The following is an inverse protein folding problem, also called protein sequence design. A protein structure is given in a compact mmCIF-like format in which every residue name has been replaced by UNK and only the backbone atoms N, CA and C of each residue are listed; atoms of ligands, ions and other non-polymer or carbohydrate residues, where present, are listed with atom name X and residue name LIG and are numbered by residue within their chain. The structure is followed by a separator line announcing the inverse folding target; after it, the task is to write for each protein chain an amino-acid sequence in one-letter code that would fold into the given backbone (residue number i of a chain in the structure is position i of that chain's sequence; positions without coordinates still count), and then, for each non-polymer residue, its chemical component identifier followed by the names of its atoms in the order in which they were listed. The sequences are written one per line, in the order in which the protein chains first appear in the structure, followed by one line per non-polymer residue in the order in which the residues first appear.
data_IF_865271606830
#
_entry.id   IF_865271606830
#
_cell.length_a   1.000
_cell.length_b   1.000
_cell.length_c   1.000
_cell.angle_alpha   90.00
_cell.angle_beta   90.00
_cell.angle_gamma   90.00
#
_symmetry.space_group_name_H-M   'P 1'
#
loop_
_entity.id
_entity.type
_entity.pdbx_description
1 polymer ?
#
# COMPACT_ATOMS: atom_id res chain seq x y z
N UNK A 1 44.82 4.08 36.56
CA UNK A 1 44.02 2.81 36.32
C UNK A 1 42.57 3.43 36.33
N UNK A 2 42.40 4.21 37.22
CA UNK A 2 40.38 4.74 37.29
C UNK A 2 40.21 5.80 36.46
N UNK A 3 41.26 6.46 35.84
CA UNK A 3 40.81 7.39 34.75
C UNK A 3 40.97 6.95 33.21
N UNK A 4 41.79 5.94 33.21
CA UNK A 4 41.57 5.14 31.78
C UNK A 4 40.07 3.92 31.60
N UNK A 5 39.91 3.47 32.43
CA UNK A 5 38.69 2.84 33.08
C UNK A 5 37.39 3.76 32.51
N UNK A 6 37.36 4.98 32.84
CA UNK A 6 36.27 6.45 32.70
C UNK A 6 36.41 6.12 31.73
N UNK A 7 37.62 6.65 30.82
CA UNK A 7 37.42 6.67 29.60
C UNK A 7 36.47 6.10 28.88
N UNK A 8 37.16 4.67 28.55
CA UNK A 8 36.49 3.34 27.76
C UNK A 8 35.65 3.28 28.39
N UNK A 9 34.52 3.66 29.05
CA UNK A 9 33.67 3.52 30.18
C UNK A 9 32.66 4.51 29.01
N UNK A 10 33.33 5.55 28.85
CA UNK A 10 32.45 6.82 28.71
C UNK A 10 32.09 6.70 26.87
N UNK A 11 32.95 5.98 26.08
CA UNK A 11 33.13 5.56 24.73
C UNK A 11 32.31 4.14 24.61
N UNK A 12 31.85 3.43 25.35
CA UNK A 12 30.92 2.50 25.43
C UNK A 12 29.96 2.90 24.90
N UNK A 13 29.68 3.83 26.75
CA UNK A 13 28.02 4.32 26.93
C UNK A 13 27.95 5.02 25.74
N UNK A 14 28.35 5.54 24.86
CA UNK A 14 28.31 6.65 24.00
C UNK A 14 27.50 5.70 22.85
N UNK A 15 28.20 4.45 22.36
CA UNK A 15 27.26 4.01 21.17
C UNK A 15 25.65 2.89 21.83
N UNK A 16 25.90 3.28 23.49
CA UNK A 16 24.48 2.55 23.80
C UNK A 16 22.96 3.37 23.49
N UNK A 17 22.83 4.61 22.81
CA UNK A 17 21.85 5.28 21.98
C UNK A 17 21.71 4.55 20.76
N UNK A 18 22.53 4.40 20.08
CA UNK A 18 22.31 3.86 18.76
C UNK A 18 22.02 2.80 18.94
N UNK A 19 22.47 1.97 19.84
CA UNK A 19 21.98 0.71 19.80
C UNK A 19 20.39 0.28 20.26
N UNK A 20 20.02 1.46 21.09
CA UNK A 20 18.42 1.33 21.53
C UNK A 20 17.93 1.27 20.21
N UNK A 21 17.88 2.58 18.92
CA UNK A 21 17.54 3.13 17.99
C UNK A 21 17.44 1.59 16.66
N UNK A 22 18.71 1.05 17.30
CA UNK A 22 19.34 -0.42 16.16
C UNK A 22 18.36 -1.89 16.42
N UNK A 23 18.17 -1.38 18.07
CA UNK A 23 17.26 -2.74 18.83
C UNK A 23 15.90 -3.26 17.64
N UNK A 24 14.99 -2.51 17.52
CA UNK A 24 14.14 -2.86 16.31
C UNK A 24 14.34 -3.62 15.30
N UNK A 25 15.39 -3.04 14.22
CA UNK A 25 16.23 -3.53 13.65
C UNK A 25 16.99 -4.79 13.50
N UNK A 26 17.39 -5.02 14.38
CA UNK A 26 18.05 -6.45 14.45
C UNK A 26 16.53 -7.46 14.97
N UNK A 27 15.74 -7.20 15.23
CA UNK A 27 14.79 -8.27 15.30
C UNK A 27 13.56 -8.42 14.31
N UNK A 28 13.84 -7.12 13.55
CA UNK A 28 12.75 -7.20 11.98
C UNK A 28 12.86 -7.97 11.32
N UNK A 29 14.20 -8.71 10.90
CA UNK A 29 14.24 -10.39 10.32
C UNK A 29 13.05 -11.32 10.64
N UNK A 30 12.48 -11.69 9.71
CA UNK A 30 11.49 -12.90 9.67
C UNK A 30 11.92 -14.07 10.75
N UNK A 31 10.80 -14.18 11.56
CA UNK A 31 11.37 -15.07 12.54
C UNK A 31 12.03 -14.81 13.86
N UNK A 32 12.64 -13.77 13.74
CA UNK A 32 13.72 -13.14 14.59
C UNK A 32 13.56 -13.06 15.91
N UNK A 33 11.93 -12.73 16.06
CA UNK A 33 10.89 -12.22 17.41
C UNK A 33 10.17 -13.37 18.21
N UNK A 34 10.66 -14.61 17.28
CA UNK A 34 10.33 -16.14 17.47
C UNK A 34 11.67 -16.83 18.28
N UNK A 35 12.88 -16.52 17.74
CA UNK A 35 14.19 -16.47 18.25
C UNK A 35 14.58 -16.64 19.83
N UNK A 36 14.56 -17.48 20.36
CA UNK A 36 15.14 -17.01 21.57
C UNK A 36 16.82 -16.64 21.88
N UNK A 37 17.24 -17.02 20.97
CA UNK A 37 18.76 -16.48 21.11
C UNK A 37 19.21 -15.02 20.84
N UNK A 38 18.16 -14.65 19.39
CA UNK A 38 18.00 -13.40 18.73
C UNK A 38 17.63 -12.49 20.07
N UNK A 39 15.98 -12.10 20.54
CA UNK A 39 15.40 -11.59 21.63
C UNK A 39 16.26 -11.65 22.30
N UNK A 40 17.21 -12.69 23.79
CA UNK A 40 17.86 -12.62 24.49
C UNK A 40 19.64 -11.59 24.25
N UNK A 41 19.80 -11.97 23.34
CA UNK A 41 21.15 -11.41 22.90
C UNK A 41 20.44 -10.31 22.33
N UNK A 42 19.37 -9.17 22.08
CA UNK A 42 18.88 -8.00 21.90
C UNK A 42 18.93 -7.32 23.44
N UNK A 43 18.25 -8.16 24.23
CA UNK A 43 17.86 -7.93 25.71
C UNK A 43 19.42 -8.15 26.20
N UNK A 44 20.16 -8.44 26.10
CA UNK A 44 21.70 -8.68 27.52
C UNK A 44 22.60 -7.36 26.53
N UNK A 45 22.48 -7.25 25.35
CA UNK A 45 23.28 -5.94 24.57
C UNK A 45 22.48 -4.71 25.38
N UNK A 46 20.88 -4.64 25.49
CA UNK A 46 20.87 -3.51 25.72
C UNK A 46 20.97 -3.10 27.68
N UNK A 47 21.50 -4.51 28.30
CA UNK A 47 21.45 -4.48 29.59
C UNK A 47 22.74 -3.83 29.80
N UNK A 48 24.00 -4.01 28.45
CA UNK A 48 25.74 -3.56 29.06
C UNK A 48 26.01 -2.64 29.92
N UNK A 49 25.35 -1.37 29.94
CA UNK A 49 25.09 -0.36 30.83
C UNK A 49 24.80 -0.61 32.31
N UNK A 50 24.31 -1.37 32.72
CA UNK A 50 23.98 -2.06 34.09
C UNK A 50 25.37 -2.87 34.95
N UNK A 51 25.63 -3.92 33.49
CA UNK A 51 26.48 -4.63 33.86
C UNK A 51 27.95 -3.66 34.19
N UNK A 52 28.26 -2.89 33.15
CA UNK A 52 29.73 -1.89 33.67
C UNK A 52 29.40 -1.57 35.09
N UNK A 53 28.38 -0.65 35.64
CA UNK A 53 28.63 -0.03 36.51
C UNK A 53 28.35 -0.99 37.94
N UNK A 54 27.32 -2.13 37.98
CA UNK A 54 27.87 -2.97 38.86
C UNK A 54 29.32 -3.51 38.79
N UNK A 55 29.90 -3.84 37.89
CA UNK A 55 31.07 -4.31 37.54
C UNK A 55 32.07 -3.38 38.81
N UNK A 56 32.01 -2.01 38.53
CA UNK A 56 32.39 -0.45 38.51
C UNK A 56 32.41 -0.85 40.45
N UNK A 57 30.81 -1.07 40.72
CA UNK A 57 30.60 -1.06 42.05
C UNK A 57 31.18 -2.48 42.91
N UNK A 58 31.08 -3.35 42.14
CA UNK A 58 32.34 -4.62 42.62
C UNK A 58 33.70 -4.32 43.29
N UNK A 59 34.03 -3.57 42.51
CA UNK A 59 35.49 -3.06 42.31
C UNK A 59 35.79 -2.01 43.04
N UNK A 60 34.90 -1.61 43.77
CA UNK A 60 34.90 -0.06 44.63
C UNK A 60 35.66 1.09 43.26
N UNK A 61 35.31 1.20 42.36
CA UNK A 61 35.28 2.38 41.59
C UNK A 61 34.17 3.23 41.57
N UNK A 62 34.35 4.50 41.71
CA UNK A 62 33.69 5.77 41.41
C UNK A 62 33.56 6.27 40.00
N UNK A 63 31.89 6.41 39.19
CA UNK A 63 32.74 6.80 37.55
C UNK A 63 31.88 8.44 37.95
N UNK A 64 33.18 9.05 37.17
CA UNK A 64 32.91 10.54 37.17
C UNK A 64 32.51 11.05 38.65
N UNK A 65 32.86 10.71 39.96
CA UNK A 65 32.50 11.23 41.24
C UNK A 65 31.77 10.30 41.87
N UNK A 66 30.84 9.80 40.59
CA UNK A 66 29.41 9.29 41.21
C UNK A 66 29.21 7.77 41.52
N UNK A 67 28.78 7.45 42.94
CA UNK A 67 28.79 5.82 43.18
C UNK A 67 28.20 5.21 41.94
N UNK A 68 28.42 4.02 41.63
CA UNK A 68 28.83 3.06 40.61
C UNK A 68 27.25 2.63 40.83
N UNK A 69 27.13 1.68 42.20
CA UNK A 69 26.04 1.18 42.49
C UNK A 69 24.61 2.15 41.91
N UNK A 70 24.74 2.88 42.57
CA UNK A 70 23.58 4.33 41.82
C UNK A 70 23.60 4.64 40.71
N UNK A 71 24.69 4.41 39.94
CA UNK A 71 24.32 4.46 38.14
C UNK A 71 23.57 3.37 37.43
N UNK A 72 24.53 2.17 38.59
CA UNK A 72 23.52 0.80 38.20
C UNK A 72 22.27 0.78 37.91
N UNK A 73 21.57 1.32 39.26
CA UNK A 73 20.01 1.60 39.59
C UNK A 73 19.44 2.33 38.69
N UNK A 74 20.10 3.57 38.17
CA UNK A 74 19.60 4.68 37.11
C UNK A 74 19.39 3.40 36.00
N UNK A 75 21.19 3.59 35.45
CA UNK A 75 20.87 2.46 34.11
C UNK A 75 20.18 1.82 34.03
N UNK A 76 19.56 0.43 35.02
CA UNK A 76 18.27 -0.61 35.13
C UNK A 76 17.00 0.01 35.26
N UNK A 77 16.87 1.17 35.75
CA UNK A 77 15.39 1.69 35.00
C UNK A 77 15.12 2.33 34.21
N UNK A 78 16.14 3.48 33.56
CA UNK A 78 15.80 3.39 32.08
C UNK A 78 16.04 2.50 30.79
N UNK A 79 16.76 1.09 31.08
CA UNK A 79 17.10 -0.02 30.35
C UNK A 79 15.54 -0.59 30.62
N UNK A 80 15.15 -1.20 31.58
CA UNK A 80 13.50 -1.51 31.90
C UNK A 80 12.18 -0.02 31.33
N UNK A 81 12.23 1.05 31.56
CA UNK A 81 11.68 1.69 30.41
C UNK A 81 11.93 1.52 29.06
N UNK A 82 12.94 0.98 28.17
CA UNK A 82 13.33 0.82 26.86
C UNK A 82 12.30 -0.50 26.34
N UNK A 83 12.51 -1.43 27.69
CA UNK A 83 11.91 -2.82 27.38
C UNK A 83 10.91 -2.94 27.13
N UNK A 84 9.76 -1.77 27.70
CA UNK A 84 8.48 -1.52 27.89
C UNK A 84 8.40 -0.66 26.86
N UNK A 85 8.51 0.12 26.38
CA UNK A 85 8.53 0.83 25.29
C UNK A 85 8.68 0.41 23.86
N UNK A 86 9.66 -0.53 23.99
CA UNK A 86 9.94 -1.31 22.92
C UNK A 86 9.43 -3.23 22.98
N UNK A 87 8.72 -3.59 24.12
CA UNK A 87 7.86 -4.45 23.61
C UNK A 87 8.80 -5.99 24.64
N UNK A 88 10.12 -5.63 24.32
CA UNK A 88 10.97 -6.59 24.57
C UNK A 88 10.72 -6.90 26.05
N UNK A 89 10.02 -6.97 26.92
CA UNK A 89 9.30 -7.45 27.62
C UNK A 89 8.49 -8.81 27.40
N UNK A 90 6.79 -8.13 26.98
CA UNK A 90 6.41 -8.76 26.08
C UNK A 90 7.11 -10.46 25.16
N UNK A 91 7.39 -9.93 24.33
CA UNK A 91 8.15 -10.67 23.63
C UNK A 91 9.22 -11.98 24.48
N UNK A 92 9.85 -11.59 25.73
CA UNK A 92 10.32 -12.47 26.85
C UNK A 92 9.54 -13.12 27.77
N UNK A 93 8.19 -12.70 27.93
CA UNK A 93 7.87 -13.36 28.71
C UNK A 93 6.84 -14.58 27.63
N UNK A 94 6.25 -14.00 26.28
CA UNK A 94 5.82 -14.85 25.61
C UNK A 94 6.62 -16.51 25.36
N UNK A 95 8.43 -16.09 25.42
CA UNK A 95 9.10 -16.97 25.31
C UNK A 95 9.37 -17.80 26.45
N UNK A 96 9.09 -17.04 27.42
CA UNK A 96 9.05 -17.96 28.42
C UNK A 96 8.00 -18.94 28.87
N UNK A 97 6.34 -18.30 28.55
CA UNK A 97 5.17 -19.40 28.17
C UNK A 97 5.17 -19.72 27.37
N UNK A 98 6.31 -20.34 26.35
CA UNK A 98 5.94 -21.03 24.69
C UNK A 98 4.90 -20.56 23.61
N UNK A 99 4.49 -19.17 24.27
CA UNK A 99 3.80 -18.64 23.10
C UNK A 99 4.65 -17.88 21.90
N UNK A 100 4.45 -18.39 20.55
CA UNK A 100 4.53 -17.37 19.79
C UNK A 100 4.76 -15.73 19.51
N UNK A 101 5.43 -15.47 19.59
CA UNK A 101 5.13 -13.78 19.44
C UNK A 101 5.39 -13.06 17.49
N UNK A 102 5.15 -13.76 16.50
CA UNK A 102 4.21 -13.68 15.26
C UNK A 102 3.35 -15.01 14.89
N UNK A 103 2.35 -14.65 13.91
CA UNK A 103 0.85 -15.44 13.76
C UNK A 103 0.41 -15.80 14.83
N UNK A 104 -0.55 -17.21 14.67
CA UNK A 104 -1.44 -17.44 15.13
C UNK A 104 -1.10 -18.80 16.31
N UNK A 105 -0.87 -18.95 17.50
CA UNK A 105 -0.82 -20.27 17.98
C UNK A 105 -1.97 -20.54 19.06
N UNK A 106 -2.24 -21.67 19.43
CA UNK A 106 -2.99 -22.22 20.47
C UNK A 106 -1.93 -22.61 21.74
N UNK A 107 -1.71 -21.99 22.56
CA UNK A 107 -1.10 -22.46 23.68
C UNK A 107 -1.68 -22.54 24.98
N UNK A 108 -1.98 -23.66 25.92
CA UNK A 108 -2.27 -23.96 27.20
C UNK A 108 -3.82 -23.73 27.50
N UNK A 109 -4.63 -24.12 26.09
CA UNK A 109 -6.24 -23.54 26.04
C UNK A 109 -6.47 -22.09 25.51
N UNK A 110 -5.48 -21.58 25.40
CA UNK A 110 -5.76 -20.29 24.78
C UNK A 110 -5.05 -19.83 23.59
N UNK A 111 -6.07 -18.81 22.55
CA UNK A 111 -5.52 -18.33 21.73
C UNK A 111 -5.05 -17.36 21.62
N UNK A 112 -3.76 -17.02 20.81
CA UNK A 112 -2.94 -15.90 20.41
C UNK A 112 -2.90 -15.42 18.80
N UNK A 113 -2.64 -14.34 18.82
CA UNK A 113 -2.14 -13.24 17.71
C UNK A 113 -1.15 -12.84 18.36
N UNK A 114 0.06 -13.10 17.55
CA UNK A 114 1.50 -12.40 17.49
C UNK A 114 1.59 -12.52 19.33
N UNK A 115 1.90 -13.19 19.94
CA UNK A 115 1.77 -12.96 21.80
C UNK A 115 0.66 -12.05 22.33
N UNK A 116 -0.09 -12.38 21.83
CA UNK A 116 -1.61 -11.58 22.57
C UNK A 116 -2.78 -11.96 22.10
N UNK A 117 -3.56 -12.26 23.62
CA UNK A 117 -4.35 -13.19 23.71
C UNK A 117 -5.48 -12.98 22.86
N UNK A 118 -6.20 -13.35 22.38
CA UNK A 118 -7.80 -13.41 21.58
C UNK A 118 -8.43 -13.65 22.72
N UNK A 119 -9.18 -12.90 22.89
CA UNK A 119 -10.23 -12.91 24.12
C UNK A 119 -11.29 -13.60 23.08
N UNK A 120 -12.10 -14.82 23.87
CA UNK A 120 -13.47 -15.33 23.49
C UNK A 120 -13.05 -16.03 21.85
N UNK A 121 -12.01 -16.61 21.52
CA UNK A 121 -11.61 -17.54 20.93
C UNK A 121 -12.14 -19.49 21.15
N UNK A 122 -12.08 -19.89 20.78
CA UNK A 122 -12.15 -20.92 20.97
C UNK A 122 -11.30 -21.93 20.69
N UNK A 123 -10.38 -22.28 21.98
CA UNK A 123 -8.92 -23.18 21.36
C UNK A 123 -9.09 -24.74 20.83
N UNK A 124 -10.69 -25.23 21.23
CA UNK A 124 -10.25 -26.54 20.79
C UNK A 124 -10.76 -27.05 19.47
N UNK A 125 -11.78 -25.79 18.52
CA UNK A 125 -11.65 -25.64 17.25
C UNK A 125 -11.29 -24.26 16.74
N UNK A 126 -10.01 -24.36 17.21
CA UNK A 126 -9.33 -23.31 16.42
C UNK A 126 -8.34 -23.60 14.95
N UNK A 127 -8.37 -23.06 14.00
CA UNK A 127 -7.90 -23.22 12.94
C UNK A 127 -7.48 -22.19 12.44
N UNK A 128 -5.88 -22.25 11.60
CA UNK A 128 -5.00 -21.56 11.12
C UNK A 128 -4.67 -22.01 9.74
N UNK A 129 -5.11 -20.85 8.96
CA UNK A 129 -4.68 -21.41 7.15
C UNK A 129 -3.16 -20.86 7.22
N UNK A 130 -2.68 -22.16 6.13
CA UNK A 130 -1.15 -22.01 5.84
C UNK A 130 -1.28 -21.73 4.33
N UNK A 131 -0.44 -20.84 4.38
CA UNK A 131 0.25 -20.39 2.36
C UNK A 131 0.18 -21.36 1.25
N UNK A 132 0.62 -22.29 1.95
CA UNK A 132 0.96 -23.82 0.91
C UNK A 132 -0.65 -24.15 0.17
N UNK A 133 -2.02 -23.52 0.82
CA UNK A 133 -3.15 -24.64 0.66
C UNK A 133 -3.86 -23.06 -1.22
N UNK A 134 -2.85 -21.83 -0.28
CA UNK A 134 -3.98 -21.24 -1.39
C UNK A 134 -2.87 -20.47 -2.56
N UNK A 135 -1.57 -20.32 -2.98
CA UNK A 135 -0.96 -19.99 -3.66
C UNK A 135 -0.42 -18.93 -3.22
N UNK A 136 -0.25 -18.38 -2.32
CA UNK A 136 -0.51 -16.74 -1.51
C UNK A 136 -0.11 -16.86 -0.42
N UNK A 137 1.20 -16.24 -0.59
CA UNK A 137 2.36 -16.46 0.37
C UNK A 137 2.50 -16.02 1.55
N UNK A 138 1.66 -14.30 1.69
CA UNK A 138 1.66 -13.53 2.75
C UNK A 138 0.40 -13.33 3.28
N UNK A 139 -0.78 -13.26 2.49
CA UNK A 139 -2.08 -12.97 3.53
C UNK A 139 -2.32 -14.07 3.92
N UNK A 140 -2.60 -15.28 4.06
CA UNK A 140 -3.45 -16.76 4.22
C UNK A 140 -3.15 -16.59 5.80
N UNK A 141 -1.73 -16.38 6.43
CA UNK A 141 -1.15 -16.50 7.67
C UNK A 141 -2.03 -15.56 8.85
N UNK A 142 -2.80 -14.48 7.99
CA UNK A 142 -3.13 -13.54 8.65
C UNK A 142 -4.39 -13.54 9.52
N UNK A 143 -5.51 -14.92 8.95
CA UNK A 143 -6.39 -15.39 8.83
C UNK A 143 -6.54 -16.87 9.42
N UNK A 144 -7.39 -16.81 10.24
CA UNK A 144 -7.82 -18.00 10.90
C UNK A 144 -9.22 -17.91 11.45
N UNK A 145 -9.63 -19.12 11.91
CA UNK A 145 -11.41 -19.28 12.29
C UNK A 145 -11.27 -20.56 13.50
N UNK A 146 -12.67 -20.33 14.31
CA UNK A 146 -13.20 -21.33 15.19
C UNK A 146 -14.28 -21.60 15.21
N UNK A 147 -15.35 -22.21 15.48
CA UNK A 147 -16.20 -22.80 15.35
C UNK A 147 -17.38 -22.12 15.12
N UNK A 148 -17.36 -20.51 15.77
CA UNK A 148 -18.35 -19.35 16.14
C UNK A 148 -17.80 -17.71 15.57
N UNK A 149 -16.49 -18.06 15.17
CA UNK A 149 -15.72 -16.74 14.88
C UNK A 149 -14.67 -17.00 13.18
N UNK A 150 -14.10 -15.61 12.82
CA UNK A 150 -13.49 -16.03 11.88
C UNK A 150 -12.81 -14.67 12.10
N UNK A 151 -10.98 -14.44 11.90
CA UNK A 151 -10.53 -13.75 12.24
C UNK A 151 -9.37 -13.11 11.46
N UNK A 152 -9.18 -11.78 11.69
CA UNK A 152 -8.29 -11.55 10.29
C UNK A 152 -7.15 -10.53 11.68
N UNK A 153 -5.78 -10.27 11.42
CA UNK A 153 -4.83 -10.04 12.68
C UNK A 153 -5.42 -9.91 13.91
N UNK A 154 -5.89 -11.60 14.20
CA UNK A 154 -5.84 -11.41 15.97
C UNK A 154 -7.07 -10.82 16.07
N UNK A 155 -8.41 -9.87 15.32
CA UNK A 155 -9.61 -9.46 15.88
C UNK A 155 -10.57 -10.68 14.67
N UNK A 156 -11.27 -10.90 16.02
CA UNK A 156 -12.50 -11.29 15.49
C UNK A 156 -13.31 -10.53 14.15
N UNK A 157 -13.78 -10.48 13.13
CA UNK A 157 -14.35 -9.55 12.27
C UNK A 157 -15.84 -10.16 12.50
N UNK A 158 -16.47 -9.33 12.22
CA UNK A 158 -18.03 -9.06 13.03
C UNK A 158 -18.83 -10.02 11.26
N UNK A 159 -19.90 -10.53 11.97
CA UNK A 159 -21.46 -11.15 11.15
C UNK A 159 -20.55 -11.79 10.50
N UNK A 160 -19.45 -12.34 10.56
CA UNK A 160 -18.78 -13.46 9.44
C UNK A 160 -19.01 -14.75 10.08
N UNK A 161 -20.10 -15.96 9.35
CA UNK A 161 -19.74 -16.80 9.96
C UNK A 161 -18.70 -18.13 9.20
N UNK A 162 -18.19 -18.85 10.06
CA UNK A 162 -17.06 -19.40 9.69
C UNK A 162 -17.11 -20.62 9.19
N UNK A 163 -18.69 -21.18 9.62
CA UNK A 163 -19.33 -22.44 8.90
C UNK A 163 -18.29 -22.58 7.04
N UNK A 164 -18.18 -23.72 6.82
CA UNK A 164 -18.15 -24.04 4.92
C UNK A 164 -16.76 -22.80 4.41
N UNK A 165 -16.32 -22.23 5.31
CA UNK A 165 -15.72 -20.73 4.83
C UNK A 165 -14.40 -21.21 4.64
N UNK A 166 -13.98 -20.84 2.91
CA UNK A 166 -12.78 -21.43 2.34
C UNK A 166 -12.01 -20.29 1.53
N UNK A 167 -10.65 -20.07 1.65
CA UNK A 167 -10.13 -19.26 0.57
C UNK A 167 -10.11 -19.46 -0.78
N UNK A 168 -9.99 -18.55 -1.30
CA UNK A 168 -10.56 -18.09 -3.26
C UNK A 168 -9.65 -17.05 -3.29
N UNK A 169 -8.60 -17.77 -4.48
CA UNK A 169 -8.18 -16.45 -4.96
C UNK A 169 -9.03 -15.83 -6.67
N UNK A 170 -9.29 -14.62 -6.26
CA UNK A 170 -9.93 -14.01 -7.62
C UNK A 170 -9.17 -13.01 -7.70
N UNK A 171 -8.33 -12.76 -8.97
CA UNK A 171 -7.36 -11.90 -9.46
C UNK A 171 -6.19 -12.56 -9.21
N UNK A 172 -5.69 -11.15 -8.02
CA UNK A 172 -4.48 -11.18 -7.10
C UNK A 172 -4.99 -11.07 -5.66
N UNK A 173 -6.14 -10.73 -5.38
CA UNK A 173 -7.22 -10.97 -3.95
C UNK A 173 -7.20 -11.94 -3.29
N UNK A 174 -7.00 -12.41 -1.95
CA UNK A 174 -7.53 -13.63 -2.00
C UNK A 174 -8.78 -13.33 -0.55
N UNK A 175 -9.90 -14.06 -1.17
CA UNK A 175 -10.86 -14.06 -0.64
C UNK A 175 -11.54 -14.95 -0.03
N UNK A 176 -12.42 -14.98 1.29
CA UNK A 176 -12.86 -15.85 1.83
C UNK A 176 -14.47 -15.66 1.46
N UNK A 177 -15.04 -17.20 1.02
CA UNK A 177 -16.31 -17.69 0.55
C UNK A 177 -17.05 -18.67 1.59
N UNK A 178 -18.00 -18.62 2.04
CA UNK A 178 -18.98 -19.77 2.78
C UNK A 178 -20.40 -19.95 1.72
N UNK A 179 -20.80 -20.41 2.50
CA UNK A 179 -22.25 -20.91 1.52
C UNK A 179 -23.37 -19.39 1.24
N UNK A 180 -22.90 -18.37 1.96
CA UNK A 180 -23.77 -17.00 2.29
C UNK A 180 -22.80 -16.02 1.66
N UNK A 181 -21.84 -15.43 2.49
CA UNK A 181 -20.43 -14.26 2.09
C UNK A 181 -19.74 -14.99 1.81
N UNK A 182 -19.40 -13.64 1.14
CA UNK A 182 -18.01 -13.63 0.42
C UNK A 182 -17.37 -12.34 1.44
N UNK A 183 -16.07 -12.76 1.83
CA UNK A 183 -14.94 -11.42 2.74
C UNK A 183 -13.69 -11.53 2.14
N UNK A 184 -13.41 -10.44 2.59
CA UNK A 184 -12.24 -9.54 2.02
C UNK A 184 -11.74 -9.13 3.57
N UNK A 185 -10.22 -9.31 3.62
CA UNK A 185 -9.84 -9.25 5.40
C UNK A 185 -10.26 -9.10 6.32
N UNK A 186 -11.02 -7.46 6.46
CA UNK A 186 -12.09 -7.31 7.77
C UNK A 186 -13.57 -6.96 7.29
N UNK A 187 -13.89 -7.20 6.00
CA UNK A 187 -15.84 -7.10 5.34
C UNK A 187 -15.94 -7.92 4.95
N UNK A 188 -16.89 -8.25 4.66
CA UNK A 188 -18.56 -8.69 3.94
C UNK A 188 -18.38 -7.84 3.17
N UNK A 189 -18.45 -8.72 1.70
CA UNK A 189 -18.78 -7.54 0.85
C UNK A 189 -20.30 -8.12 0.56
N UNK A 190 -21.04 -6.37 -0.10
CA UNK A 190 -22.08 -6.59 0.07
C UNK A 190 -22.98 -7.15 -0.76
N UNK A 191 -24.06 -7.89 -0.65
CA UNK A 191 -24.88 -8.47 -1.93
C UNK A 191 -24.08 -9.39 -2.82
N UNK A 192 -22.59 -9.83 -2.24
CA UNK A 192 -21.93 -11.05 -2.99
C UNK A 192 -22.34 -12.32 -3.34
N UNK A 193 -22.97 -12.89 -4.47
CA UNK A 193 -23.19 -14.26 -4.25
C UNK A 193 -21.77 -14.91 -4.09
N UNK A 194 -21.29 -16.01 -3.37
CA UNK A 194 -20.15 -16.35 -2.96
C UNK A 194 -19.95 -17.77 -4.29
N UNK A 195 -20.76 -18.05 -5.09
CA UNK A 195 -20.68 -19.43 -5.85
C UNK A 195 -20.55 -18.71 -7.51
N UNK A 196 -20.79 -17.23 -7.09
CA UNK A 196 -20.86 -16.71 -8.74
C UNK A 196 -19.99 -15.60 -8.41
N UNK A 197 -19.34 -14.95 -7.28
CA UNK A 197 -18.41 -13.76 -7.41
C UNK A 197 -17.42 -14.62 -7.98
N UNK A 198 -16.91 -13.27 -8.67
CA UNK A 198 -15.73 -13.35 -9.96
C UNK A 198 -15.13 -12.10 -10.29
N UNK A 199 -14.09 -12.43 -10.98
CA UNK A 199 -13.08 -10.95 -11.31
C UNK A 199 -13.75 -10.74 -13.24
N UNK A 200 -13.66 -10.01 -13.59
CA UNK A 200 -14.04 -9.68 -15.05
C UNK A 200 -13.11 -10.12 -15.98
N UNK A 201 -11.64 -9.78 -15.79
CA UNK A 201 -10.43 -9.87 -16.18
C UNK A 201 -9.12 -9.14 -15.44
N UNK A 202 -8.45 -10.41 -15.25
CA UNK A 202 -6.83 -10.37 -14.11
C UNK A 202 -6.30 -8.74 -14.42
N UNK A 203 -6.38 -8.37 -15.62
CA UNK A 203 -5.65 -6.74 -15.94
C UNK A 203 -6.85 -5.93 -15.13
N UNK A 204 -8.02 -5.85 -14.62
CA UNK A 204 -8.36 -4.98 -14.11
C UNK A 204 -8.81 -5.73 -12.52
N UNK A 205 -8.09 -5.81 -11.55
CA UNK A 205 -8.31 -6.51 -10.01
C UNK A 205 -9.54 -5.71 -9.54
N UNK A 206 -9.96 -4.34 -9.24
CA UNK A 206 -10.34 -3.48 -8.82
C UNK A 206 -11.80 -4.06 -9.43
N UNK A 207 -12.46 -4.60 -10.80
CA UNK A 207 -13.59 -5.08 -11.24
C UNK A 207 -13.92 -6.27 -11.18
N UNK A 208 -14.99 -6.76 -10.31
CA UNK A 208 -15.59 -7.91 -9.71
C UNK A 208 -17.09 -7.82 -9.74
N UNK A 209 -17.51 -9.14 -10.27
CA UNK A 209 -19.07 -9.25 -10.66
C UNK A 209 -19.71 -10.52 -9.48
N UNK A 210 -20.88 -10.41 -9.24
CA UNK A 210 -21.59 -11.78 -9.00
C UNK A 210 -22.82 -11.57 -9.47
N UNK A 211 -23.60 -12.84 -9.37
CA UNK A 211 -25.17 -12.91 -10.27
C UNK A 211 -25.77 -13.53 -9.05
N UNK A 212 -26.85 -13.58 -8.93
CA UNK A 212 -27.96 -13.81 -7.96
C UNK A 212 -29.40 -13.86 -8.84
N UNK A 213 -29.88 -14.79 -9.08
CA UNK A 213 -31.70 -15.22 -9.41
C UNK A 213 -31.86 -14.42 -11.03
N UNK A 214 -30.64 -14.83 -11.60
CA UNK A 214 -30.59 -13.92 -13.17
C UNK A 214 -30.17 -12.38 -12.94
N UNK A 215 -29.97 -11.60 -11.55
CA UNK A 215 -29.19 -10.68 -11.52
C UNK A 215 -27.89 -10.25 -11.51
N UNK A 216 -27.12 -9.93 -12.00
CA UNK A 216 -25.96 -9.45 -11.36
C UNK A 216 -25.55 -8.16 -11.11
N UNK A 217 -24.65 -8.40 -10.26
CA UNK A 217 -23.82 -6.44 -9.32
C UNK A 217 -22.60 -6.81 -10.06
N UNK A 218 -22.25 -5.73 -9.74
CA UNK A 218 -20.95 -5.16 -9.88
C UNK A 218 -20.50 -4.07 -8.96
N UNK A 219 -18.76 -4.82 -8.65
CA UNK A 219 -18.41 -4.20 -7.77
C UNK A 219 -16.65 -3.41 -8.26
N UNK A 220 -16.84 -2.17 -8.09
CA UNK A 220 -15.38 -1.46 -7.68
C UNK A 220 -14.46 -1.47 -6.40
N UNK A 221 -13.97 -2.38 -6.25
CA UNK A 221 -13.14 -1.89 -5.04
C UNK A 221 -13.79 -2.36 -3.76
N UNK A 222 -14.53 -4.03 -4.14
CA UNK A 222 -14.93 -4.48 -3.51
C UNK A 222 -16.39 -3.58 -2.96
N UNK A 223 -16.59 -2.39 -3.45
CA UNK A 223 -18.02 -1.82 -3.33
C UNK A 223 -18.95 -2.09 -4.02
N UNK A 224 -20.23 -1.65 -4.00
CA UNK A 224 -21.53 -1.98 -5.10
C UNK A 224 -21.42 -0.58 -6.15
N UNK A 225 -21.37 -1.22 -7.06
CA UNK A 225 -21.54 -0.03 -8.78
C UNK A 225 -22.93 -0.05 -8.34
N UNK A 226 -23.42 1.31 -8.71
CA UNK A 226 -24.72 1.65 -8.94
C UNK A 226 -24.81 2.02 -10.27
N UNK A 227 -26.50 1.49 -10.67
CA UNK A 227 -26.80 2.14 -12.36
C UNK A 227 -25.96 1.47 -13.26
N UNK A 228 -25.63 0.44 -13.27
CA UNK A 228 -24.74 -0.15 -14.09
C UNK A 228 -25.92 -1.33 -15.24
N UNK A 229 -25.17 -1.50 -16.32
CA UNK A 229 -25.83 -2.54 -17.57
C UNK A 229 -24.59 -3.30 -17.57
N UNK A 230 -24.56 -4.55 -17.25
CA UNK A 230 -24.06 -5.75 -16.56
C UNK A 230 -23.89 -6.27 -18.27
N UNK A 231 -24.96 -6.61 -19.13
CA UNK A 231 -24.55 -6.88 -20.32
C UNK A 231 -23.39 -5.85 -21.02
N UNK A 232 -23.41 -5.31 -21.39
CA UNK A 232 -22.41 -3.87 -21.82
C UNK A 232 -21.53 -3.55 -21.15
N UNK A 233 -21.11 -3.95 -20.04
CA UNK A 233 -19.81 -3.38 -18.94
C UNK A 233 -18.70 -3.85 -19.32
N UNK A 234 -17.81 -3.18 -20.20
CA UNK A 234 -16.65 -3.67 -20.34
C UNK A 234 -15.23 -2.25 -19.51
N UNK A 235 -14.58 -3.27 -18.52
CA UNK A 235 -13.37 -2.41 -18.11
C UNK A 235 -12.61 -1.93 -19.17
N UNK A 236 -11.72 -0.87 -19.07
CA UNK A 236 -11.02 -0.56 -20.38
C UNK A 236 -10.17 -0.18 -19.52
N UNK A 237 -9.48 0.46 -19.03
CA UNK A 237 -7.88 0.97 -18.81
C UNK A 237 -7.95 1.10 -17.17
N UNK A 238 -7.04 1.14 -16.03
CA UNK A 238 -7.16 2.00 -14.66
C UNK A 238 -8.58 1.51 -14.05
N UNK A 239 -9.28 2.43 -13.40
CA UNK A 239 -10.34 2.61 -12.90
C UNK A 239 -11.40 3.23 -13.60
N UNK A 240 -11.24 2.75 -14.52
CA UNK A 240 -12.31 3.24 -16.20
C UNK A 240 -13.03 1.99 -16.50
N UNK A 241 -14.13 2.30 -16.61
CA UNK A 241 -15.20 1.25 -17.53
C UNK A 241 -16.26 1.80 -18.11
N UNK A 242 -16.95 1.01 -19.15
CA UNK A 242 -17.89 1.97 -19.41
C UNK A 242 -19.26 0.43 -20.04
N UNK A 243 -20.35 1.10 -20.00
CA UNK A 243 -21.58 0.48 -20.66
C UNK A 243 -22.21 1.11 -21.37
N UNK A 244 -23.41 0.82 -21.94
CA UNK A 244 -24.31 1.14 -23.08
C UNK A 244 -24.70 2.84 -22.72
N UNK A 245 -24.76 2.87 -21.20
CA UNK A 245 -25.80 4.25 -20.52
C UNK A 245 -24.68 5.18 -20.37
N UNK A 246 -23.48 4.57 -19.32
CA UNK A 246 -22.59 5.29 -18.82
C UNK A 246 -20.49 5.33 -18.61
N UNK A 247 -20.08 5.86 -18.56
CA UNK A 247 -18.31 5.76 -18.50
C UNK A 247 -18.11 6.14 -16.93
N UNK A 248 -17.52 5.28 -16.17
CA UNK A 248 -17.11 5.39 -14.80
C UNK A 248 -15.74 5.14 -14.84
N UNK A 249 -15.52 6.05 -13.63
CA UNK A 249 -14.41 5.97 -12.90
C UNK A 249 -14.15 5.39 -11.57
N UNK A 250 -13.73 4.80 -11.10
CA UNK A 250 -14.20 4.13 -9.81
C UNK A 250 -15.69 4.29 -9.37
N UNK A 251 -16.06 4.30 -8.42
CA UNK A 251 -17.84 4.23 -8.25
C UNK A 251 -18.40 5.26 -9.22
N UNK A 252 -18.17 6.36 -9.26
CA UNK A 252 -18.41 7.18 -9.85
C UNK A 252 -18.70 7.47 -11.70
N UNK A 253 -20.22 7.73 -12.24
CA UNK A 253 -20.42 8.05 -13.61
C UNK A 253 -19.46 9.17 -13.95
N UNK A 254 -19.18 9.43 -14.47
CA UNK A 254 -18.07 10.71 -15.48
C UNK A 254 -18.78 11.05 -16.72
N UNK A 255 -18.61 12.26 -17.64
CA UNK A 255 -18.61 12.39 -19.11
C UNK A 255 -19.97 11.87 -19.56
N UNK A 256 -21.63 12.37 -18.79
CA UNK A 256 -22.75 11.83 -19.00
C UNK A 256 -22.93 12.31 -20.89
N UNK A 257 -22.29 12.94 -21.05
CA UNK A 257 -22.30 13.87 -22.28
C UNK A 257 -21.70 13.04 -23.40
N UNK A 258 -20.47 12.40 -22.93
CA UNK A 258 -20.02 11.46 -24.13
C UNK A 258 -20.93 10.74 -25.20
N UNK A 259 -20.48 10.05 -26.62
CA UNK A 259 -20.88 9.25 -27.31
C UNK A 259 -20.14 7.67 -27.12
N UNK A 260 -20.93 6.90 -26.41
CA UNK A 260 -20.79 5.66 -25.59
C UNK A 260 -20.31 4.69 -26.63
N UNK A 261 -21.09 4.90 -27.78
CA UNK A 261 -20.85 3.94 -29.15
C UNK A 261 -19.51 3.57 -29.76
N UNK A 262 -19.12 5.43 -29.79
CA UNK A 262 -17.90 5.68 -30.63
C UNK A 262 -17.07 5.86 -29.43
N UNK A 263 -16.91 5.67 -27.71
CA UNK A 263 -15.98 6.26 -26.88
C UNK A 263 -15.03 5.21 -26.98
N UNK A 264 -13.39 5.83 -27.00
CA UNK A 264 -12.69 4.42 -26.96
C UNK A 264 -11.32 5.81 -26.30
N UNK A 265 -10.61 4.84 -25.57
CA UNK A 265 -9.38 5.19 -24.68
C UNK A 265 -7.92 4.61 -25.88
N UNK A 266 -7.48 5.87 -25.49
CA UNK A 266 -6.61 6.52 -27.13
C UNK A 266 -5.37 5.33 -26.28
N UNK A 267 -4.73 4.11 -27.17
CA UNK A 267 -3.94 3.44 -26.62
C UNK A 267 -2.64 3.62 -27.36
N UNK A 268 -2.35 5.26 -27.67
CA UNK A 268 -1.12 5.69 -27.57
C UNK A 268 -0.62 6.81 -27.06
N UNK A 269 -1.73 7.07 -25.93
CA UNK A 269 -1.79 8.21 -24.54
C UNK A 269 -2.95 7.98 -23.98
N UNK A 270 -2.71 6.75 -23.06
CA UNK A 270 -4.05 6.28 -21.97
C UNK A 270 -4.27 6.97 -21.11
N UNK A 271 -3.95 8.54 -21.13
CA UNK A 271 -4.15 10.08 -20.63
C UNK A 271 -5.81 10.43 -20.95
N UNK A 272 -6.17 9.72 -22.46
CA UNK A 272 -6.70 10.46 -23.09
C UNK A 272 -7.39 9.56 -23.84
N UNK A 273 -9.12 9.96 -23.93
CA UNK A 273 -10.40 8.95 -24.65
C UNK A 273 -10.84 9.95 -25.54
N UNK A 274 -11.29 9.35 -26.68
CA UNK A 274 -12.17 10.28 -27.52
C UNK A 274 -13.40 9.65 -27.85
N UNK A 275 -14.52 10.08 -28.45
CA UNK A 275 -15.13 9.82 -28.99
C UNK A 275 -15.73 10.39 -30.56
N UNK A 276 -16.53 10.35 -31.29
CA UNK A 276 -16.74 10.50 -32.79
C UNK A 276 -16.99 12.42 -33.00
N UNK A 277 -16.88 13.01 -31.85
CA UNK A 277 -16.97 14.35 -31.49
C UNK A 277 -16.13 15.76 -30.36
N UNK A 278 -15.78 14.57 -29.83
CA UNK A 278 -14.79 14.86 -28.71
C UNK A 278 -13.48 14.65 -27.96
N UNK A 279 -12.23 15.17 -27.64
CA UNK A 279 -11.13 14.42 -26.78
C UNK A 279 -11.61 14.73 -25.58
N UNK A 280 -11.31 13.57 -24.66
CA UNK A 280 -11.50 13.87 -23.30
C UNK A 280 -10.04 13.53 -22.76
N UNK A 281 -9.60 14.44 -21.80
CA UNK A 281 -8.57 14.01 -20.78
C UNK A 281 -9.14 13.14 -19.08
N UNK A 282 -8.29 12.02 -18.89
CA UNK A 282 -8.81 11.01 -18.51
C UNK A 282 -8.01 11.73 -16.89
N UNK A 283 -8.68 12.09 -16.54
CA UNK A 283 -8.19 13.22 -14.92
C UNK A 283 -9.30 11.95 -13.77
N UNK A 284 -9.75 11.15 -13.76
CA UNK A 284 -10.40 10.34 -12.77
C UNK A 284 -11.32 11.33 -12.84
N UNK A 285 -11.83 11.50 -11.98
CA UNK A 285 -13.32 12.08 -11.36
C UNK A 285 -13.59 13.78 -12.32
N UNK A 286 -12.08 14.28 -12.49
CA UNK A 286 -12.14 15.68 -12.73
C UNK A 286 -12.09 15.08 -14.54
N UNK A 287 -12.51 13.77 -15.05
CA UNK A 287 -12.42 13.50 -16.71
C UNK A 287 -13.31 14.69 -17.25
N UNK A 288 -12.78 14.98 -18.12
CA UNK A 288 -14.04 16.13 -19.27
C UNK A 288 -13.78 16.16 -21.03
N UNK A 289 -14.40 16.85 -21.63
CA UNK A 289 -14.10 16.93 -22.64
C UNK A 289 -12.76 18.21 -22.92
N UNK A 290 -12.40 17.93 -24.22
CA UNK A 290 -11.34 19.41 -24.37
C UNK A 290 -11.97 19.95 -25.39
N UNK A 291 -12.14 21.39 -25.25
CA UNK A 291 -13.10 21.91 -26.17
C UNK A 291 -11.82 22.08 -27.32
N UNK A 292 -12.53 22.36 -28.75
CA UNK A 292 -11.98 22.63 -29.37
C UNK A 292 -10.75 21.91 -30.14
N UNK A 293 -10.36 20.71 -29.42
CA UNK A 293 -9.46 19.81 -30.27
C UNK A 293 -10.22 19.05 -31.08
N UNK A 294 -9.44 18.50 -32.45
CA UNK A 294 -10.45 17.83 -33.90
C UNK A 294 -9.71 16.30 -33.14
N UNK A 295 -11.13 15.27 -32.78
CA UNK A 295 -10.98 13.85 -32.76
C UNK A 295 -10.24 13.46 -33.80
N UNK A 296 -10.12 13.40 -35.13
CA UNK A 296 -9.88 12.85 -35.79
C UNK A 296 -8.63 13.30 -36.68
N UNK A 297 -7.89 14.23 -36.31
CA UNK A 297 -6.61 14.78 -35.99
C UNK A 297 -6.06 14.75 -34.88
N UNK A 298 -6.17 14.21 -33.60
CA UNK A 298 -5.31 14.02 -32.70
C UNK A 298 -4.37 13.35 -32.69
N UNK A 299 -3.58 13.84 -32.33
CA UNK A 299 -2.26 12.92 -32.01
C UNK A 299 -1.24 13.51 -30.26
N UNK A 300 -0.98 12.40 -29.40
CA UNK A 300 -0.30 12.81 -28.65
C UNK A 300 1.22 12.53 -29.20
N UNK A 301 1.90 13.48 -28.31
CA UNK A 301 3.30 13.58 -28.60
C UNK A 301 4.09 12.82 -27.17
N UNK A 302 5.15 12.86 -27.02
CA UNK A 302 6.25 12.61 -25.94
C UNK A 302 5.88 14.27 -25.06
N UNK A 303 6.43 13.85 -23.99
CA UNK A 303 6.34 14.78 -22.57
C UNK A 303 5.54 15.47 -22.61
N UNK A 304 4.24 15.00 -22.66
CA UNK A 304 3.09 15.80 -22.20
C UNK A 304 2.88 16.36 -23.15
N UNK A 305 2.73 16.74 -24.62
CA UNK A 305 2.68 17.61 -25.57
C UNK A 305 1.29 16.93 -26.29
N UNK A 306 0.76 17.15 -26.76
CA UNK A 306 -0.13 16.64 -27.62
C UNK A 306 -1.07 17.91 -28.55
N UNK A 307 -1.32 17.56 -29.82
CA UNK A 307 -1.92 18.73 -31.02
C UNK A 307 -2.96 18.24 -32.10
N UNK A 308 -3.57 18.90 -32.58
CA UNK A 308 -4.59 18.39 -33.34
C UNK A 308 -3.89 19.74 -34.85
N UNK A 309 -4.74 19.25 -36.03
CA UNK A 309 -5.12 20.13 -37.31
C UNK A 309 -4.75 21.88 -36.55
N UNK A 310 -5.19 21.73 -35.96
CA UNK A 310 -5.61 23.46 -35.36
C UNK A 310 -4.79 23.98 -33.99
N UNK A 311 -3.72 23.30 -33.26
CA UNK A 311 -3.22 23.98 -32.54
C UNK A 311 -2.10 22.64 -31.98
N UNK A 312 -1.14 23.66 -31.05
CA UNK A 312 -0.63 22.57 -29.95
C UNK A 312 -0.85 22.89 -28.45
N UNK A 313 -0.85 22.11 -27.63
CA UNK A 313 -1.09 22.05 -26.32
C UNK A 313 -0.28 21.33 -25.51
N UNK A 314 0.65 21.42 -24.22
CA UNK A 314 0.81 20.68 -22.99
C UNK A 314 -0.16 20.35 -21.56
N UNK A 315 -0.02 19.41 -21.16
CA UNK A 315 -0.88 18.79 -20.46
C UNK A 315 -0.22 18.57 -19.02
N UNK A 316 -0.73 19.02 -17.82
CA UNK A 316 0.02 18.49 -16.70
C UNK A 316 -1.07 18.39 -15.39
N UNK A 317 -0.85 17.51 -14.50
CA UNK A 317 -1.93 17.43 -13.24
C UNK A 317 -2.13 18.61 -12.82
N UNK A 318 -1.52 19.46 -12.65
CA UNK A 318 -1.34 20.84 -11.96
C UNK A 318 -2.47 21.73 -13.07
N UNK A 319 -2.31 21.75 -14.19
CA UNK A 319 -3.29 22.55 -14.98
C UNK A 319 -3.88 22.28 -16.05
N UNK A 320 -3.96 21.35 -16.08
CA UNK A 320 -4.81 20.39 -16.97
C UNK A 320 -4.67 20.31 -18.23
N UNK A 321 -5.01 20.69 -19.48
CA UNK A 321 -4.99 20.71 -20.72
C UNK A 321 -4.68 21.86 -21.13
N UNK A 322 -3.64 22.48 -21.63
CA UNK A 322 -3.66 24.24 -21.74
C UNK A 322 -3.17 24.50 -23.46
N UNK A 323 -3.44 25.38 -23.89
CA UNK A 323 -3.20 25.64 -25.52
C UNK A 323 -2.44 26.63 -25.64
N UNK A 324 -1.27 26.53 -26.31
CA UNK A 324 0.05 26.94 -26.54
C UNK A 324 -0.34 27.73 -27.72
N UNK A 325 -0.75 29.23 -27.66
CA UNK A 325 -1.33 30.22 -28.12
C UNK A 325 -0.29 30.54 -29.47
N UNK A 326 1.02 30.88 -29.59
CA UNK A 326 2.09 31.09 -30.35
C UNK A 326 2.53 29.84 -30.98
N UNK A 327 2.15 28.44 -30.38
CA UNK A 327 2.74 27.52 -32.01
C UNK A 327 2.68 27.42 -32.85
N UNK A 328 3.76 27.11 -33.66
CA UNK A 328 3.64 26.67 -34.88
C UNK A 328 3.45 25.06 -35.15
N UNK A 329 1.96 24.77 -35.59
CA UNK A 329 1.22 23.44 -35.30
C UNK A 329 2.40 22.39 -36.34
N UNK A 330 2.24 23.05 -37.69
CA UNK A 330 3.36 22.40 -38.81
C UNK A 330 4.64 22.12 -38.66
N UNK A 331 5.70 22.85 -37.65
CA UNK A 331 6.79 22.71 -37.60
C UNK A 331 6.89 22.49 -36.28
N UNK A 332 6.27 22.20 -35.01
CA UNK A 332 6.29 21.89 -33.62
C UNK A 332 7.39 20.37 -33.63
N UNK A 333 7.66 20.56 -33.26
CA UNK A 333 8.90 19.05 -32.57
C UNK A 333 9.08 19.08 -31.09
N UNK A 334 8.78 18.03 -30.31
CA UNK A 334 8.87 17.63 -29.51
C UNK A 334 11.00 16.94 -29.07
N UNK A 335 11.42 17.68 -28.30
CA UNK A 335 12.83 17.40 -28.40
C UNK A 335 13.14 16.59 -27.03
N UNK A 336 14.80 15.89 -27.13
CA UNK A 336 15.29 16.00 -26.00
C UNK A 336 15.36 17.36 -25.14
N UNK A 337 15.77 17.34 -23.84
CA UNK A 337 15.68 18.39 -22.66
C UNK A 337 17.54 18.84 -23.12
N UNK A 338 17.12 19.88 -23.92
CA UNK A 338 18.55 21.04 -24.36
C UNK A 338 18.70 22.02 -23.11
N UNK A 339 20.11 21.89 -22.55
CA UNK A 339 20.99 22.40 -21.08
C UNK A 339 20.88 24.23 -22.02
N UNK A 340 21.30 24.05 -23.02
CA UNK A 340 21.91 25.16 -23.74
C UNK A 340 20.32 26.22 -23.96
N UNK A 341 19.37 26.09 -24.50
CA UNK A 341 18.23 26.71 -24.15
C UNK A 341 17.00 26.89 -23.51
N UNK A 342 17.18 25.76 -22.58
CA UNK A 342 16.36 25.41 -21.28
C UNK A 342 15.06 25.20 -21.77
N UNK A 343 14.83 23.94 -22.86
CA UNK A 343 13.96 23.59 -23.67
C UNK A 343 13.40 22.15 -23.66
N UNK A 344 12.15 21.49 -23.90
CA UNK A 344 11.95 20.26 -24.56
C UNK A 344 10.91 20.56 -25.41
N UNK A 345 10.82 21.23 -26.31
CA UNK A 345 10.20 21.32 -27.63
C UNK A 345 10.76 22.66 -28.14
N UNK A 346 10.47 22.59 -29.79
CA UNK A 346 10.94 23.95 -30.36
C UNK A 346 10.01 23.86 -31.61
N UNK A 347 9.36 25.31 -32.23
CA UNK A 347 8.90 25.44 -33.41
C UNK A 347 9.74 26.23 -33.74
N UNK A 348 9.29 26.54 -35.41
CA UNK A 348 10.14 27.53 -36.43
C UNK A 348 10.35 28.96 -36.10
N UNK A 349 9.76 29.24 -34.78
CA UNK A 349 9.73 30.44 -33.76
C UNK A 349 10.54 30.57 -32.53
N UNK A 350 9.70 29.46 -31.82
CA UNK A 350 10.22 29.56 -30.45
C UNK A 350 10.63 28.15 -30.15
N UNK A 351 11.73 28.28 -28.55
CA UNK A 351 12.00 27.12 -28.35
C UNK A 351 10.78 27.08 -26.79
N UNK A 352 10.33 25.71 -26.15
CA UNK A 352 9.57 26.06 -25.20
C UNK A 352 10.09 24.87 -24.21
N UNK A 353 9.61 25.21 -22.69
CA UNK A 353 9.83 24.50 -21.49
C UNK A 353 8.30 24.15 -21.39
N UNK A 354 7.74 22.95 -21.24
CA UNK A 354 6.48 22.50 -20.35
C UNK A 354 5.44 23.64 -20.97
N UNK A 355 5.16 23.64 -22.63
CA UNK A 355 4.28 24.33 -23.02
C UNK A 355 4.50 25.85 -22.83
N UNK A 356 5.60 26.50 -21.62
CA UNK A 356 5.50 27.90 -21.89
C UNK A 356 6.90 28.51 -22.62
N UNK A 357 7.05 29.56 -23.84
CA UNK A 357 8.03 29.97 -24.22
C UNK A 357 9.60 30.39 -23.24
N UNK A 358 10.25 29.68 -23.69
CA UNK A 358 11.32 30.00 -22.71
C UNK A 358 13.04 31.15 -23.26
N UNK A 359 12.73 30.84 -24.88
CA UNK A 359 13.37 31.86 -26.24
C UNK A 359 12.43 32.06 -27.44
N UNK A 360 12.75 32.92 -28.53
CA UNK A 360 12.68 33.01 -29.29
C UNK A 360 13.54 32.53 -30.46
N UNK A 361 13.37 31.80 -31.56
CA UNK A 361 14.48 30.93 -32.32
C UNK A 361 14.97 32.47 -33.23
N UNK A 362 15.98 32.93 -33.14
CA UNK A 362 16.46 34.45 -34.45
C UNK A 362 16.84 33.66 -35.58
N UNK A 363 16.46 32.79 -36.39
CA UNK A 363 17.10 32.58 -37.47
C UNK A 363 15.67 32.62 -38.55
N UNK A 364 14.77 33.74 -38.68
CA UNK A 364 14.33 34.03 -39.97
C UNK A 364 13.93 35.44 -40.41
#
# INVERSE_FOLDING_TARGET
MHLLLSIITTFALMAWPLMVMMSPMMLAAPGAVDNKAAVLSVMLFLLFPVGIFILFGLFGINYLGINSFLLAKISAVVVCIVFVVFGYSSLFINMIKGVPNSGYAVVNNTVYFSGTVISGADPDSFITYDSKDYENEHSTSLYASDNHSFYYFGKRVSDVDPRNIKGQLISHKLYWLNDTQVVLRNQIIEAANPRTFSNFDDDFPQWNYSETEGKYTVYYDDEILKAVDFDSFTPLFSGYAKDKNHIFYGENIIVPEADLQTFEILTTSYEFARDKSNIYYLSGNETSAINGLDPDSFEGIERNYIKDKSGVYHYSQSDGVQRIHDADVESFAVTDYDESTNSDALDKKHYYMRGEIVSSRSDF
#
